data_IF_537727531235
#
_entry.id   IF_537727531235
#
_cell.length_a   1.000
_cell.length_b   1.000
_cell.length_c   1.000
_cell.angle_alpha   90.00
_cell.angle_beta   90.00
_cell.angle_gamma   90.00
#
_symmetry.space_group_name_H-M   'P 1'
#
loop_
_entity.id
_entity.type
_entity.pdbx_description
1 polymer ?
#
# COMPACT_ATOMS: atom_id res chain seq x y z
N UNK A 1 27.33 0.90 3.01
CA UNK A 1 25.87 0.69 3.40
C UNK A 1 24.93 -0.08 3.00
N UNK A 2 24.47 -1.16 3.62
CA UNK A 2 23.40 -1.95 2.80
C UNK A 2 22.12 -1.06 3.07
N UNK A 3 22.01 -0.62 1.52
CA UNK A 3 20.42 -0.34 1.05
C UNK A 3 19.56 -1.15 1.33
N UNK A 4 18.49 -0.59 2.12
CA UNK A 4 17.33 -2.22 2.25
C UNK A 4 16.30 -1.84 1.31
N UNK A 5 16.11 -2.66 0.42
CA UNK A 5 15.30 -2.34 -0.54
C UNK A 5 14.03 -3.10 -0.52
N UNK A 6 12.48 -2.31 -0.78
CA UNK A 6 12.37 -3.31 -1.25
C UNK A 6 10.70 -3.59 -2.10
N UNK A 7 10.60 -4.29 -2.64
CA UNK A 7 9.77 -4.36 -4.29
C UNK A 7 8.99 -5.53 -4.29
N UNK A 8 7.95 -5.46 -5.11
CA UNK A 8 7.17 -6.19 -5.53
C UNK A 8 7.61 -7.30 -6.44
N UNK A 9 7.85 -8.58 -5.91
CA UNK A 9 7.89 -9.45 -7.06
C UNK A 9 6.65 -10.34 -7.46
N UNK A 10 6.43 -9.63 -9.01
CA UNK A 10 5.08 -9.89 -9.77
C UNK A 10 5.10 -11.69 -10.12
N UNK A 11 6.26 -12.26 -10.58
CA UNK A 11 6.35 -13.70 -11.17
C UNK A 11 5.85 -14.58 -9.52
N UNK A 12 6.37 -13.83 -8.93
CA UNK A 12 5.93 -14.50 -7.31
C UNK A 12 4.60 -14.27 -6.30
N UNK A 13 3.93 -13.42 -6.88
CA UNK A 13 2.52 -12.27 -6.54
C UNK A 13 3.06 -12.41 -4.52
N UNK A 14 4.60 -11.80 -4.59
CA UNK A 14 5.14 -11.59 -3.24
C UNK A 14 5.43 -10.00 -2.97
N UNK A 15 5.86 -9.65 -1.51
CA UNK A 15 6.91 -8.40 -1.45
C UNK A 15 8.06 -9.14 -1.50
N UNK A 16 8.69 -8.22 -1.61
CA UNK A 16 10.49 -9.28 -1.21
C UNK A 16 11.14 -7.72 -0.56
N UNK A 17 12.14 -7.94 0.35
CA UNK A 17 12.62 -7.23 1.34
C UNK A 17 13.39 -7.47 2.82
N UNK A 18 13.97 -6.79 3.31
CA UNK A 18 14.85 -6.77 4.58
C UNK A 18 13.68 -7.71 5.40
N UNK A 19 13.68 -8.47 6.50
CA UNK A 19 12.90 -9.32 7.37
C UNK A 19 11.49 -9.39 6.78
N UNK A 20 11.15 -9.37 5.52
CA UNK A 20 10.28 -10.05 5.13
C UNK A 20 10.73 -11.50 4.25
N UNK A 21 10.16 -12.15 5.39
CA UNK A 21 10.44 -14.02 4.95
C UNK A 21 9.56 -14.30 4.08
N UNK A 22 8.16 -13.95 4.22
CA UNK A 22 6.94 -14.97 3.53
C UNK A 22 5.72 -13.92 3.52
N UNK A 23 5.12 -13.95 2.98
CA UNK A 23 3.71 -13.17 2.62
C UNK A 23 2.47 -13.63 1.76
N UNK A 24 1.61 -13.32 1.67
CA UNK A 24 0.86 -13.42 0.70
C UNK A 24 -0.30 -12.35 0.81
N UNK A 25 -0.33 -11.94 -0.42
CA UNK A 25 -1.27 -10.56 -1.06
C UNK A 25 -3.04 -11.36 -0.68
N UNK A 26 -3.61 -10.36 -0.16
CA UNK A 26 -4.86 -10.46 -0.11
C UNK A 26 -6.12 -10.17 -0.72
N UNK A 27 -6.83 -11.55 -1.43
CA UNK A 27 -7.98 -10.94 -2.64
C UNK A 27 -9.12 -10.72 -1.92
N UNK A 28 -8.90 -9.37 -1.39
CA UNK A 28 -10.37 -8.56 -1.01
C UNK A 28 -10.35 -7.03 -1.42
N UNK A 29 -11.80 -6.84 -1.59
CA UNK A 29 -11.28 -5.45 -1.68
C UNK A 29 -11.76 -4.58 -0.45
N UNK A 30 -10.85 -3.78 -0.01
CA UNK A 30 -11.10 -3.01 1.26
C UNK A 30 -11.61 -1.49 1.17
N UNK A 31 -12.72 -1.03 2.18
CA UNK A 31 -13.27 -0.05 1.87
C UNK A 31 -12.16 1.02 2.42
N UNK A 32 -12.24 2.55 2.03
CA UNK A 32 -11.31 3.37 2.83
C UNK A 32 -11.46 3.47 4.08
N UNK A 33 -12.35 3.39 4.98
CA UNK A 33 -12.40 3.03 6.20
C UNK A 33 -11.50 1.96 6.93
N UNK A 34 -11.76 0.68 5.88
CA UNK A 34 -11.13 -0.52 6.62
C UNK A 34 -9.84 -0.45 6.17
N UNK A 35 -8.85 0.43 5.04
CA UNK A 35 -7.78 0.90 5.41
C UNK A 35 -7.62 1.75 6.25
N UNK A 36 -7.62 2.84 6.77
CA UNK A 36 -7.55 3.29 7.65
C UNK A 36 -7.93 2.69 9.05
N UNK A 37 -8.23 1.65 9.24
CA UNK A 37 -8.24 1.29 10.51
C UNK A 37 -6.95 0.15 10.36
N UNK A 38 -6.49 -0.09 9.13
CA UNK A 38 -5.31 -1.13 8.70
C UNK A 38 -3.91 -0.38 8.86
N UNK A 39 -4.21 1.27 8.71
CA UNK A 39 -2.70 2.02 9.22
C UNK A 39 -2.68 2.18 10.58
N UNK A 40 -3.42 2.19 11.46
CA UNK A 40 -3.83 2.38 12.97
C UNK A 40 -3.42 1.00 13.83
N UNK A 41 -3.49 0.06 12.74
CA UNK A 41 -2.96 -1.39 13.78
C UNK A 41 -1.56 -1.18 13.73
N UNK A 42 -0.84 -1.42 15.15
CA UNK A 42 0.51 -1.67 15.53
C UNK A 42 1.43 -2.34 14.55
N UNK A 43 1.55 -3.44 13.98
CA UNK A 43 2.29 -4.47 13.23
C UNK A 43 1.66 -4.23 12.10
N UNK A 44 2.03 -2.75 11.15
CA UNK A 44 2.08 -2.69 9.51
C UNK A 44 2.73 -2.29 9.22
N UNK A 45 2.98 -2.38 7.96
CA UNK A 45 4.10 -2.05 7.09
C UNK A 45 3.99 -0.84 5.99
N UNK A 46 4.00 -0.24 5.98
CA UNK A 46 3.18 0.81 4.67
C UNK A 46 4.28 1.22 3.76
N UNK A 47 3.74 1.26 2.61
CA UNK A 47 4.53 1.31 1.42
C UNK A 47 3.90 2.23 0.68
N UNK A 48 4.60 3.17 -0.17
CA UNK A 48 4.03 3.70 -1.50
C UNK A 48 5.27 3.36 -2.96
N UNK A 49 4.36 3.04 -3.67
CA UNK A 49 4.84 2.53 -5.29
C UNK A 49 4.66 3.36 -6.00
N UNK A 50 5.69 4.20 -6.32
CA UNK A 50 5.31 5.03 -7.63
C UNK A 50 6.20 4.72 -8.97
N UNK A 51 7.04 3.58 -8.80
CA UNK A 51 7.29 3.34 -10.50
C UNK A 51 8.15 2.27 -10.48
N UNK A 52 7.87 1.15 -11.44
CA UNK A 52 8.80 -0.25 -11.47
C UNK A 52 8.65 -0.78 -9.76
N UNK A 53 8.33 -1.10 -9.75
CA UNK A 53 7.64 -2.29 -8.31
C UNK A 53 8.46 -2.10 -7.12
N UNK A 54 9.19 -0.73 -7.38
CA UNK A 54 9.89 -0.47 -5.91
C UNK A 54 9.25 0.55 -4.58
N UNK A 55 9.03 -0.44 -4.03
CA UNK A 55 8.61 -0.01 -2.84
C UNK A 55 9.42 1.11 -1.78
N UNK A 56 8.39 2.29 -1.47
CA UNK A 56 9.15 3.47 -0.66
C UNK A 56 8.37 3.04 0.74
N UNK A 57 9.32 2.78 1.78
CA UNK A 57 8.58 3.33 2.94
C UNK A 57 8.07 4.37 3.13
N UNK A 58 7.22 4.56 3.76
CA UNK A 58 6.34 5.42 4.42
C UNK A 58 6.02 5.67 6.20
N UNK A 59 5.97 6.52 6.75
CA UNK A 59 5.38 6.33 7.82
C UNK A 59 4.03 6.96 8.25
N UNK A 60 3.71 5.99 9.35
CA UNK A 60 1.97 5.73 10.23
C UNK A 60 1.95 7.38 10.12
N UNK A 61 2.60 7.45 11.00
CA UNK A 61 2.29 9.43 11.66
C UNK A 61 1.97 10.55 10.09
N UNK A 62 3.27 10.21 9.28
CA UNK A 62 3.23 11.14 8.23
C UNK A 62 1.67 10.95 6.95
N UNK A 63 1.43 9.61 6.96
CA UNK A 63 0.25 8.81 6.07
C UNK A 63 -0.83 9.28 7.41
N UNK A 64 -1.23 9.77 8.46
CA UNK A 64 -1.84 9.63 9.18
C UNK A 64 -2.55 11.44 8.79
N UNK A 65 -1.07 11.67 8.84
CA UNK A 65 -1.60 13.61 8.69
C UNK A 65 -2.26 13.83 7.54
N UNK A 66 -1.76 12.76 6.94
CA UNK A 66 -2.02 13.53 5.22
C UNK A 66 -3.35 12.67 4.88
N UNK A 67 -3.76 11.65 5.23
CA UNK A 67 -5.30 11.38 5.34
C UNK A 67 -6.09 12.09 4.47
N UNK A 68 -6.70 12.57 5.13
CA UNK A 68 -8.01 13.35 5.07
C UNK A 68 -7.74 14.09 3.34
N UNK A 69 -6.36 14.49 3.24
CA UNK A 69 -5.93 15.93 2.24
C UNK A 69 -5.37 15.07 0.76
N UNK A 70 -4.85 14.29 1.27
CA UNK A 70 -3.95 13.38 -0.22
C UNK A 70 -4.65 12.29 -0.50
N UNK A 71 -4.76 11.04 0.47
CA UNK A 71 -5.57 9.99 0.29
C UNK A 71 -6.68 8.86 0.48
N UNK A 72 -7.52 10.24 1.64
CA UNK A 72 -8.64 9.37 1.37
C UNK A 72 -9.98 9.28 0.37
N UNK A 73 -9.47 10.62 -0.57
CA UNK A 73 -9.90 11.23 -1.69
C UNK A 73 -9.85 10.23 -3.18
N UNK A 74 -8.47 9.87 -2.68
CA UNK A 74 -7.61 9.26 -4.11
C UNK A 74 -7.80 8.12 -4.19
N UNK A 75 -8.10 6.98 -3.14
CA UNK A 75 -8.07 5.70 -2.87
C UNK A 75 -9.31 5.05 -3.90
N UNK A 76 -8.46 4.14 -4.77
CA UNK A 76 -9.30 3.46 -5.83
C UNK A 76 -9.83 2.25 -4.71
N UNK A 77 -10.99 1.99 -4.72
CA UNK A 77 -11.44 0.48 -4.16
C UNK A 77 -12.29 -0.29 -5.06
N UNK A 78 -12.08 -0.18 -6.36
CA UNK A 78 -12.53 -0.81 -7.35
C UNK A 78 -11.83 -1.64 -8.33
N UNK A 79 -12.34 -2.57 -8.52
CA UNK A 79 -11.09 -2.88 -9.81
C UNK A 79 -10.96 -2.41 -11.19
N UNK A 80 -11.69 -1.12 -10.85
CA UNK A 80 -11.78 -0.21 -12.32
C UNK A 80 -12.13 1.16 -11.63
N UNK A 81 -10.72 1.87 -12.20
CA UNK A 81 -11.09 3.79 -12.01
C UNK A 81 -9.93 4.03 -13.02
N UNK A 82 -10.44 5.04 -13.62
CA UNK A 82 -9.57 6.35 -14.62
C UNK A 82 -9.19 7.18 -13.49
N UNK A 83 -8.36 8.02 -13.75
CA UNK A 83 -7.75 8.87 -13.20
C UNK A 83 -8.80 10.06 -13.54
N UNK A 84 -9.52 9.95 -14.80
CA UNK A 84 -10.77 10.90 -14.99
C UNK A 84 -11.82 11.56 -13.44
N UNK A 85 -11.56 10.26 -13.06
CA UNK A 85 -12.52 10.04 -11.73
C UNK A 85 -12.27 10.36 -10.75
N UNK A 86 -10.63 11.48 -10.46
CA UNK A 86 -9.86 11.97 -9.55
C UNK A 86 -9.91 13.43 -9.83
N UNK A 87 -10.56 14.53 -8.80
CA UNK A 87 -9.85 15.74 -8.79
C UNK A 87 -8.54 15.92 -8.97
N UNK A 88 -7.83 15.32 -8.58
CA UNK A 88 -6.13 15.37 -8.30
C UNK A 88 -5.18 15.17 -9.71
N UNK A 89 -6.07 14.44 -10.47
CA UNK A 89 -5.67 13.41 -11.62
C UNK A 89 -4.93 12.22 -11.23
N UNK A 90 -4.98 11.39 -10.24
CA UNK A 90 -4.71 10.41 -9.61
C UNK A 90 -5.11 9.55 -8.62
N UNK A 91 -5.17 8.15 -8.38
CA UNK A 91 -5.34 7.60 -7.54
C UNK A 91 -4.40 6.72 -7.18
N UNK A 92 -4.81 5.80 -6.18
CA UNK A 92 -4.15 5.04 -5.40
C UNK A 92 -5.04 3.52 -5.35
N UNK A 93 -4.29 2.58 -6.20
CA UNK A 93 -4.35 1.20 -6.08
C UNK A 93 -3.88 0.77 -4.17
N UNK A 94 -5.18 0.28 -3.45
CA UNK A 94 -4.53 -0.06 -2.17
C UNK A 94 -4.36 -1.53 -2.58
N UNK A 95 -3.19 -2.54 -1.90
CA UNK A 95 -2.85 -3.97 -1.82
C UNK A 95 -2.75 -4.24 -0.77
N UNK A 96 -2.97 -5.19 0.10
CA UNK A 96 -2.38 -5.83 1.30
C UNK A 96 -1.85 -7.24 1.40
N UNK A 97 -1.02 -7.22 2.23
CA UNK A 97 -0.59 -8.57 2.07
C UNK A 97 -0.03 -9.05 3.67
N UNK A 98 -0.57 -10.22 4.37
CA UNK A 98 -0.12 -10.99 5.49
C UNK A 98 1.29 -11.96 5.53
N UNK A 99 2.15 -11.06 6.45
CA UNK A 99 2.97 -11.78 6.79
C UNK A 99 3.24 -12.11 8.36
N UNK A 100 3.08 -13.22 8.40
CA UNK A 100 2.99 -14.14 9.50
C UNK A 100 1.55 -13.88 9.87
N UNK A 101 1.32 -14.64 11.27
CA UNK A 101 0.02 -14.29 11.79
C UNK A 101 -0.92 -13.05 12.07
N UNK A 102 0.23 -11.98 12.53
CA UNK A 102 -0.20 -10.87 12.92
C UNK A 102 0.48 -9.31 12.08
N UNK A 103 1.37 -9.80 11.31
CA UNK A 103 1.58 -8.50 10.75
C UNK A 103 1.38 -8.24 9.20
N UNK A 104 0.94 -7.01 8.64
CA UNK A 104 0.50 -6.58 7.55
C UNK A 104 1.17 -5.75 6.91
N UNK A 105 1.07 -5.92 5.30
CA UNK A 105 2.08 -4.67 4.15
C UNK A 105 0.72 -4.38 3.71
N UNK A 106 0.92 -3.14 3.67
CA UNK A 106 -0.02 -2.38 2.87
C UNK A 106 0.73 -1.34 1.98
N UNK A 107 0.35 -1.31 0.50
CA UNK A 107 1.21 -1.17 -0.63
C UNK A 107 -0.20 0.50 -0.96
N UNK A 108 0.06 1.13 -1.56
CA UNK A 108 -0.42 2.59 -1.98
C UNK A 108 0.46 2.60 -2.96
N UNK A 109 -0.19 1.65 -4.60
CA UNK A 109 0.03 1.93 -5.64
C UNK A 109 0.24 3.19 -6.79
N UNK A 110 0.14 4.05 -6.71
CA UNK A 110 0.15 5.52 -7.26
C UNK A 110 0.02 5.31 -9.10
N UNK A 111 -0.99 5.83 -9.49
CA UNK A 111 -1.58 5.48 -10.49
C UNK A 111 -1.54 7.68 -11.07
N UNK A 112 -1.24 7.46 -12.46
CA UNK A 112 -1.92 8.85 -13.21
C UNK A 112 -2.19 8.70 -14.86
#
# INVERSE_FOLDING_TARGET
>A
MKVDYFFINEAEDKISGPNIESNKKVKKIFSVEEIKVLIEEPDVLLFVNKHDNLLEPIFKEELLRKWDKEFASNINTNDYGSVDDYENGYFYYIDVWKMGENAKIVVFSLQH
#
